data_IF_877829719393
#
_entry.id   IF_877829719393
#
_cell.length_a   1.000
_cell.length_b   1.000
_cell.length_c   1.000
_cell.angle_alpha   90.00
_cell.angle_beta   90.00
_cell.angle_gamma   90.00
#
_symmetry.space_group_name_H-M   'P 1'
#
loop_
_entity.id
_entity.type
_entity.pdbx_description
1 polymer ?
#
# COMPACT_ATOMS: atom_id res chain seq x y z
N UNK A 1 9.58 -37.80 52.49
CA UNK A 1 10.88 -37.95 52.95
C UNK A 1 11.69 -37.97 51.78
N UNK A 2 12.89 -37.41 52.00
CA UNK A 2 13.69 -36.98 53.08
C UNK A 2 14.17 -35.42 53.02
N UNK A 3 13.67 -34.85 54.57
CA UNK A 3 14.99 -34.18 55.07
C UNK A 3 15.30 -32.90 54.31
N UNK A 4 15.29 -31.93 55.06
CA UNK A 4 15.90 -31.51 56.62
C UNK A 4 16.58 -30.88 57.12
N UNK A 5 16.93 -29.27 57.26
CA UNK A 5 18.27 -29.06 57.67
C UNK A 5 17.69 -27.37 57.99
N UNK A 6 17.74 -27.00 58.99
CA UNK A 6 17.37 -25.77 59.60
C UNK A 6 18.56 -25.00 60.42
N UNK A 7 19.85 -24.40 59.50
CA UNK A 7 20.59 -23.58 60.71
C UNK A 7 21.07 -22.04 60.53
N UNK A 8 20.26 -21.46 61.18
CA UNK A 8 21.33 -20.70 62.54
C UNK A 8 21.61 -19.66 62.28
N UNK A 9 21.32 -18.46 62.85
CA UNK A 9 21.51 -17.33 62.94
C UNK A 9 23.24 -16.47 62.71
N UNK A 10 23.57 -16.10 61.95
CA UNK A 10 24.78 -15.23 62.00
C UNK A 10 24.39 -13.64 61.31
N UNK A 11 24.32 -12.95 62.31
CA UNK A 11 24.04 -11.16 61.84
C UNK A 11 25.28 -10.75 61.40
N UNK A 12 25.11 -10.09 60.38
CA UNK A 12 26.28 -9.17 60.13
C UNK A 12 25.25 -7.81 59.60
N UNK A 13 25.70 -6.47 60.81
CA UNK A 13 24.68 -5.50 60.06
C UNK A 13 25.46 -4.76 58.80
N UNK A 14 24.80 -4.89 58.04
CA UNK A 14 25.03 -3.94 56.52
C UNK A 14 24.67 -2.57 56.74
N UNK A 15 25.68 -1.97 56.30
CA UNK A 15 25.28 -0.24 56.37
C UNK A 15 24.47 0.08 55.74
N UNK A 16 23.85 1.41 55.93
CA UNK A 16 22.73 1.81 55.16
C UNK A 16 23.19 2.60 54.35
N UNK A 17 23.58 1.99 53.29
CA UNK A 17 23.76 2.89 51.94
C UNK A 17 22.72 3.63 50.85
N UNK A 18 22.83 4.81 51.39
CA UNK A 18 21.87 6.11 51.06
C UNK A 18 20.85 4.88 49.46
N UNK A 19 19.64 5.48 49.15
CA UNK A 19 19.27 4.53 47.81
C UNK A 19 19.63 6.33 46.97
N UNK A 20 20.38 6.82 46.07
CA UNK A 20 19.88 8.06 45.01
C UNK A 20 18.53 7.47 44.60
N UNK A 21 17.33 7.97 44.63
CA UNK A 21 15.93 8.39 44.01
C UNK A 21 16.59 8.50 42.38
N UNK A 22 16.41 7.38 41.80
CA UNK A 22 16.34 7.37 40.35
C UNK A 22 14.92 7.69 39.67
N UNK A 23 15.56 9.03 38.81
CA UNK A 23 14.36 9.78 38.55
C UNK A 23 13.76 9.52 37.69
N UNK A 24 12.37 9.24 38.09
CA UNK A 24 11.11 8.01 37.18
C UNK A 24 10.55 9.29 36.10
N UNK A 25 11.17 8.62 34.97
CA UNK A 25 10.79 9.18 33.87
C UNK A 25 9.91 8.51 33.10
N UNK A 26 8.25 9.18 33.61
CA UNK A 26 7.52 8.57 33.07
C UNK A 26 7.10 9.33 31.70
N UNK A 27 7.88 8.59 30.73
CA UNK A 27 7.21 8.91 29.35
C UNK A 27 6.07 8.15 29.20
N UNK A 28 5.07 8.13 29.31
CA UNK A 28 3.52 7.87 29.30
C UNK A 28 3.63 8.31 27.60
N UNK A 29 4.30 8.41 27.17
CA UNK A 29 3.89 8.50 25.69
C UNK A 29 2.61 7.70 25.51
N UNK A 30 1.32 8.23 24.44
CA UNK A 30 0.56 7.43 24.17
C UNK A 30 0.99 6.53 23.18
N UNK A 31 1.25 5.28 23.02
CA UNK A 31 1.25 4.33 22.63
C UNK A 31 0.29 4.10 21.21
N UNK A 32 0.61 3.32 19.49
CA UNK A 32 -0.48 3.36 18.52
C UNK A 32 -2.17 2.76 19.03
N UNK A 33 -2.06 1.94 20.24
CA UNK A 33 -3.13 1.33 21.03
C UNK A 33 -4.19 2.70 22.00
N UNK A 34 -3.46 3.36 22.19
CA UNK A 34 -3.95 4.29 23.14
C UNK A 34 -4.72 5.71 22.23
N UNK A 35 -4.48 5.57 20.65
CA UNK A 35 -5.02 6.51 19.52
C UNK A 35 -6.27 5.88 18.95
N UNK A 36 -7.12 6.12 19.04
CA UNK A 36 -8.43 5.81 18.83
C UNK A 36 -8.62 6.64 17.25
N UNK A 37 -8.93 6.04 16.37
CA UNK A 37 -9.59 6.41 15.09
C UNK A 37 -10.86 6.42 14.64
N UNK A 38 -11.62 7.05 14.61
CA UNK A 38 -12.65 7.40 14.43
C UNK A 38 -13.46 6.61 12.94
N UNK A 39 -12.63 6.28 12.18
CA UNK A 39 -12.69 6.25 11.12
C UNK A 39 -12.00 4.51 10.65
N UNK A 40 -11.66 4.05 11.53
CA UNK A 40 -11.39 2.59 11.23
C UNK A 40 -11.81 1.60 11.01
N UNK A 41 -13.34 1.90 11.00
CA UNK A 41 -14.18 0.61 9.92
C UNK A 41 -13.90 0.78 8.49
N UNK A 42 -13.19 1.87 8.08
CA UNK A 42 -12.89 2.30 6.52
C UNK A 42 -11.76 1.12 5.89
N UNK A 43 -11.26 0.71 7.22
CA UNK A 43 -9.76 -0.13 7.06
C UNK A 43 -10.73 -1.65 5.91
N UNK A 44 -11.89 -1.88 6.45
CA UNK A 44 -12.53 -3.39 6.08
C UNK A 44 -13.32 -2.93 4.76
N UNK A 45 -11.87 -3.17 3.35
CA UNK A 45 -12.54 -2.66 2.29
C UNK A 45 -13.44 -3.61 1.45
N UNK A 46 -13.61 -4.83 1.53
CA UNK A 46 -14.73 -4.99 1.75
C UNK A 46 -16.15 -4.88 2.05
N UNK A 47 -15.94 -4.31 3.22
CA UNK A 47 -17.16 -4.48 4.08
C UNK A 47 -18.43 -3.90 3.47
N UNK A 48 -19.79 -4.03 3.64
CA UNK A 48 -21.07 -3.53 3.45
C UNK A 48 -20.73 -2.00 3.49
N UNK A 49 -20.56 -1.32 4.89
CA UNK A 49 -20.30 -0.28 5.34
C UNK A 49 -19.04 0.97 4.94
N UNK A 50 -18.13 0.41 4.35
CA UNK A 50 -16.89 1.56 3.54
C UNK A 50 -17.24 1.27 2.20
N UNK A 51 -17.91 0.22 2.03
CA UNK A 51 -18.42 0.59 -0.01
C UNK A 51 -19.49 1.33 0.15
N UNK A 52 -21.03 1.40 0.79
CA UNK A 52 -21.31 2.42 0.74
C UNK A 52 -21.35 3.38 1.01
N UNK A 53 -20.64 4.27 2.22
CA UNK A 53 -19.81 5.41 2.21
C UNK A 53 -18.97 5.79 1.01
N UNK A 54 -18.11 4.75 0.41
CA UNK A 54 -17.07 5.13 -0.88
C UNK A 54 -18.34 5.37 -2.02
N UNK A 55 -19.33 4.68 -2.11
CA UNK A 55 -20.65 4.82 -3.04
C UNK A 55 -20.81 6.61 -3.28
N UNK A 56 -21.35 6.83 -1.40
CA UNK A 56 -21.93 8.39 -1.52
C UNK A 56 -21.18 9.36 -1.67
N UNK A 57 -19.80 9.02 -1.17
CA UNK A 57 -18.79 10.38 -1.66
C UNK A 57 -18.98 10.09 -3.11
N UNK A 58 -18.49 8.87 -3.41
CA UNK A 58 -18.40 9.59 -5.26
C UNK A 58 -19.47 9.88 -5.90
N UNK A 59 -20.50 10.41 -5.39
CA UNK A 59 -21.81 10.28 -6.02
C UNK A 59 -21.74 12.11 -5.40
N UNK A 60 -21.52 11.76 -4.01
CA UNK A 60 -21.39 13.81 -4.43
C UNK A 60 -20.49 14.02 -5.18
N UNK A 61 -19.07 13.55 -5.52
CA UNK A 61 -18.16 14.32 -5.99
C UNK A 61 -18.64 14.39 -7.92
N UNK A 62 -19.01 13.24 -8.18
CA UNK A 62 -19.74 13.42 -9.93
C UNK A 62 -20.93 14.39 -10.06
N UNK A 63 -21.87 14.44 -8.83
CA UNK A 63 -22.81 15.37 -9.12
C UNK A 63 -22.03 16.82 -8.76
N UNK A 64 -20.91 17.15 -8.22
CA UNK A 64 -20.37 18.21 -8.12
C UNK A 64 -19.58 18.69 -9.49
N UNK A 65 -18.80 17.99 -10.00
CA UNK A 65 -17.56 18.23 -11.08
C UNK A 65 -18.17 17.49 -12.49
N UNK A 66 -19.14 16.47 -12.68
CA UNK A 66 -20.17 16.10 -13.68
C UNK A 66 -19.03 14.79 -14.04
N UNK A 67 -19.35 13.91 -15.04
CA UNK A 67 -18.80 12.58 -15.59
C UNK A 67 -17.60 12.85 -16.18
N UNK A 68 -16.69 12.36 -16.01
CA UNK A 68 -15.44 12.48 -16.70
C UNK A 68 -15.76 12.22 -18.14
N UNK A 69 -15.95 11.15 -18.36
CA UNK A 69 -16.44 10.43 -20.25
C UNK A 69 -16.56 11.45 -20.76
N UNK A 70 -18.07 11.98 -20.18
CA UNK A 70 -18.49 13.13 -21.35
C UNK A 70 -17.72 14.35 -21.52
N UNK A 71 -16.30 14.56 -20.91
CA UNK A 71 -15.69 15.67 -20.82
C UNK A 71 -14.79 15.54 -22.36
N UNK A 72 -14.89 16.47 -23.02
CA UNK A 72 -14.10 16.62 -24.22
C UNK A 72 -12.59 15.96 -24.65
N UNK A 73 -12.07 16.50 -22.79
CA UNK A 73 -10.57 16.20 -22.73
C UNK A 73 -10.56 14.72 -22.67
N UNK A 74 -11.48 13.62 -22.25
CA UNK A 74 -11.77 12.39 -21.88
C UNK A 74 -11.57 12.09 -23.24
N UNK A 75 -12.52 12.00 -24.51
CA UNK A 75 -12.73 11.69 -25.30
C UNK A 75 -11.16 11.93 -27.04
N UNK A 76 -10.49 12.81 -26.41
CA UNK A 76 -9.25 13.22 -27.01
C UNK A 76 -8.05 12.03 -25.95
N UNK A 77 -8.49 12.45 -24.77
CA UNK A 77 -7.26 11.63 -24.36
C UNK A 77 -7.28 10.05 -24.75
N UNK A 78 -8.37 9.35 -24.86
CA UNK A 78 -8.74 7.92 -25.03
C UNK A 78 -8.77 7.92 -26.22
N UNK A 79 -8.34 8.77 -27.82
CA UNK A 79 -8.20 8.80 -28.92
C UNK A 79 -6.68 8.22 -29.08
N UNK A 80 -5.76 9.18 -27.94
CA UNK A 80 -4.40 9.07 -28.26
C UNK A 80 -4.14 7.68 -27.55
N UNK A 81 -4.72 7.30 -26.51
CA UNK A 81 -4.66 5.92 -26.05
C UNK A 81 -4.55 5.01 -26.53
N UNK A 82 -5.65 5.08 -27.18
CA UNK A 82 -6.30 4.11 -28.20
C UNK A 82 -5.35 3.76 -29.24
N UNK A 83 -4.73 4.69 -29.46
CA UNK A 83 -3.82 5.22 -31.22
C UNK A 83 -2.92 4.04 -31.58
N UNK A 84 -3.53 3.60 -32.67
CA UNK A 84 -2.25 2.47 -33.70
C UNK A 84 -1.31 2.90 -33.81
N UNK A 85 -0.67 4.32 -33.89
CA UNK A 85 0.72 5.42 -33.63
C UNK A 85 0.97 5.40 -32.42
N UNK A 86 0.98 4.66 -31.99
CA UNK A 86 1.62 4.97 -30.54
C UNK A 86 3.12 4.35 -30.51
N UNK A 87 3.86 4.72 -30.61
CA UNK A 87 5.44 3.63 -30.30
C UNK A 87 5.60 2.71 -29.96
N UNK A 88 5.95 1.46 -30.05
CA UNK A 88 5.76 0.17 -29.61
C UNK A 88 7.13 -0.14 -28.98
N UNK A 89 7.36 0.51 -27.44
CA UNK A 89 8.27 0.37 -26.47
C UNK A 89 8.82 -0.94 -26.31
N UNK A 90 10.24 -1.18 -26.44
CA UNK A 90 10.24 -2.95 -26.33
C UNK A 90 10.77 -2.79 -24.62
N UNK A 91 9.88 -3.58 -23.76
CA UNK A 91 9.75 -3.90 -22.26
C UNK A 91 11.10 -4.55 -22.30
N UNK A 92 11.40 -5.97 -23.44
CA UNK A 92 12.27 -6.82 -23.14
C UNK A 92 12.98 -7.58 -24.42
N UNK A 93 14.20 -7.86 -24.51
CA UNK A 93 14.81 -8.83 -25.38
C UNK A 93 15.41 -10.38 -24.86
N UNK A 94 14.74 -11.34 -25.65
CA UNK A 94 15.17 -12.64 -24.75
C UNK A 94 15.43 -13.30 -26.49
N UNK A 95 16.57 -14.33 -26.31
CA UNK A 95 16.46 -14.92 -27.80
C UNK A 95 16.25 -14.55 -28.87
N UNK A 96 16.67 -13.43 -28.71
CA UNK A 96 16.46 -12.62 -30.22
C UNK A 96 15.13 -12.23 -30.51
N UNK A 97 14.17 -12.08 -29.67
CA UNK A 97 12.69 -11.64 -30.02
C UNK A 97 12.40 -10.40 -29.15
N UNK A 98 11.89 -9.29 -29.73
CA UNK A 98 12.15 -8.48 -28.80
C UNK A 98 10.23 -8.02 -28.35
N UNK A 99 9.92 -8.00 -27.27
CA UNK A 99 8.62 -7.70 -26.28
C UNK A 99 8.00 -6.66 -26.15
N UNK A 100 6.92 -6.56 -26.44
CA UNK A 100 5.93 -5.24 -25.84
C UNK A 100 4.78 -5.42 -24.73
N UNK A 101 4.20 -4.78 -24.13
CA UNK A 101 3.38 -4.54 -23.58
C UNK A 101 2.12 -3.40 -24.54
N UNK A 102 1.36 -3.53 -25.10
CA UNK A 102 0.22 -3.30 -25.91
C UNK A 102 -1.32 -3.02 -25.16
N UNK A 103 -1.78 -1.92 -25.01
CA UNK A 103 -3.14 -1.50 -24.69
C UNK A 103 -3.66 -0.97 -26.24
N UNK A 104 -5.20 -0.82 -26.42
CA UNK A 104 -6.00 -0.63 -27.57
C UNK A 104 -7.37 -0.09 -27.27
N UNK A 105 -8.22 -0.04 -27.56
CA UNK A 105 -9.70 0.27 -27.75
C UNK A 105 -10.02 -1.35 -27.95
N UNK A 106 -9.52 -2.51 -28.33
CA UNK A 106 -9.84 -4.04 -28.09
C UNK A 106 -9.33 -4.89 -27.39
N UNK A 107 -8.06 -4.37 -26.68
CA UNK A 107 -7.05 -5.16 -25.97
C UNK A 107 -6.81 -3.94 -24.68
N UNK A 108 -8.31 -3.55 -23.88
CA UNK A 108 -8.11 -2.77 -22.86
C UNK A 108 -7.33 -3.37 -21.31
N UNK A 109 -6.95 -4.44 -21.43
CA UNK A 109 -6.32 -4.94 -20.24
C UNK A 109 -4.77 -5.02 -20.88
N UNK A 110 -4.94 -5.01 -22.19
CA UNK A 110 -3.46 -4.89 -23.21
C UNK A 110 -3.08 -6.56 -22.84
N UNK A 111 -1.81 -6.72 -24.12
CA UNK A 111 -1.15 -7.85 -24.47
C UNK A 111 0.01 -7.59 -24.27
N UNK A 112 0.65 -9.09 -24.06
CA UNK A 112 2.21 -9.08 -24.07
C UNK A 112 2.21 -9.89 -25.40
N UNK A 113 3.06 -8.57 -26.91
CA UNK A 113 3.13 -9.53 -28.01
C UNK A 113 4.79 -9.44 -28.23
N UNK A 114 5.14 -10.02 -29.17
CA UNK A 114 6.90 -10.15 -29.40
C UNK A 114 6.80 -9.94 -31.08
N UNK A 115 8.05 -9.71 -31.21
CA UNK A 115 8.56 -9.69 -33.03
C UNK A 115 9.90 -9.66 -32.97
N UNK A 116 10.38 -10.05 -34.21
CA UNK A 116 11.71 -9.98 -34.64
C UNK A 116 12.19 -8.68 -34.20
N UNK A 117 13.54 -8.37 -34.30
CA UNK A 117 13.99 -7.23 -35.02
C UNK A 117 13.92 -6.58 -35.73
N UNK A 118 13.77 -7.53 -37.28
CA UNK A 118 13.45 -6.74 -38.84
C UNK A 118 12.08 -6.17 -38.57
N UNK A 119 11.45 -7.45 -38.15
CA UNK A 119 9.87 -6.64 -37.92
C UNK A 119 9.58 -5.40 -37.42
N UNK A 120 10.52 -5.41 -36.01
CA UNK A 120 10.43 -4.13 -35.02
C UNK A 120 10.82 -3.15 -35.91
N UNK A 121 12.09 -2.54 -36.75
CA UNK A 121 12.54 -2.12 -37.76
C UNK A 121 11.58 -1.85 -39.17
N UNK A 122 10.35 -2.19 -39.10
CA UNK A 122 9.91 -1.64 -40.76
C UNK A 122 9.31 -0.56 -39.97
N UNK A 123 9.22 0.83 -41.21
CA UNK A 123 8.19 1.51 -40.85
C UNK A 123 6.52 1.32 -40.77
N UNK A 124 6.13 2.01 -39.90
CA UNK A 124 4.98 2.36 -39.50
C UNK A 124 3.80 2.38 -40.78
#
# INVERSE_FOLDING_TARGET
WPAGGRALAGGRRAMLHSSAAAASNNANLPTVGDLTDPREWLEDVEGDAPLAWVRERNAHALQAIGEPSEKPLYSRLLRILDSSEKIPYIGRVLNGLYYNFWEDETHVRGIWRRCTLDEYRKPE
#
